data_IF_556892872374
#
_entry.id   IF_556892872374
#
_cell.length_a   1.000
_cell.length_b   1.000
_cell.length_c   1.000
_cell.angle_alpha   90.00
_cell.angle_beta   90.00
_cell.angle_gamma   90.00
#
_symmetry.space_group_name_H-M   'P 1'
#
loop_
_entity.id
_entity.type
_entity.pdbx_description
1 polymer ?
#
# COMPACT_ATOMS: atom_id res chain seq x y z
N UNK A 1 8.34 22.61 0.06
CA UNK A 1 8.66 21.42 -0.67
C UNK A 1 7.39 20.34 -0.77
N UNK A 2 6.93 19.53 -1.78
CA UNK A 2 5.55 18.80 -1.91
C UNK A 2 5.87 17.82 -1.97
N UNK A 3 5.33 16.89 -1.54
CA UNK A 3 5.79 15.53 -0.37
C UNK A 3 4.77 14.45 -1.06
N UNK A 4 4.66 13.50 -1.11
CA UNK A 4 3.32 12.65 -1.38
C UNK A 4 3.66 10.95 -1.10
N UNK A 5 3.70 10.61 -0.27
CA UNK A 5 4.17 9.08 0.10
C UNK A 5 2.75 8.22 -0.71
N UNK A 6 3.26 7.72 -1.57
CA UNK A 6 2.46 6.09 -2.63
C UNK A 6 2.84 5.57 -1.81
N UNK A 7 2.18 4.36 -1.66
CA UNK A 7 2.02 2.87 -0.93
C UNK A 7 1.36 2.19 -1.66
N UNK A 8 1.27 0.70 -1.65
CA UNK A 8 0.67 -0.65 -1.72
C UNK A 8 0.22 -1.38 -0.48
N UNK A 9 -0.83 -1.94 -0.35
CA UNK A 9 -0.45 -2.97 0.93
C UNK A 9 -1.99 -3.95 0.64
N UNK A 10 -1.29 -5.25 0.88
CA UNK A 10 -2.02 -6.26 0.22
C UNK A 10 -3.00 -6.55 1.61
N UNK A 11 -2.12 -6.93 2.53
CA UNK A 11 -2.38 -7.02 3.82
C UNK A 11 -2.97 -5.96 5.61
N UNK A 12 -2.89 -4.62 4.86
CA UNK A 12 -2.68 -3.45 6.04
C UNK A 12 -1.32 -3.26 6.58
N UNK A 13 -0.37 -3.83 6.37
CA UNK A 13 0.46 -3.42 7.40
C UNK A 13 1.46 -2.58 6.61
N UNK A 14 1.71 -2.14 5.74
CA UNK A 14 2.26 -1.20 5.17
C UNK A 14 1.50 0.03 4.84
N UNK A 15 -0.02 0.13 5.27
CA UNK A 15 -0.91 1.25 5.46
C UNK A 15 -0.66 1.96 6.69
N UNK A 16 -0.64 0.75 7.57
CA UNK A 16 -0.54 1.65 8.96
C UNK A 16 1.23 2.40 9.06
N UNK A 17 2.39 2.10 8.50
CA UNK A 17 3.69 2.22 7.79
C UNK A 17 3.43 3.84 7.18
N UNK A 18 2.97 3.78 6.33
CA UNK A 18 2.75 4.78 5.32
C UNK A 18 1.54 5.81 5.82
N UNK A 19 0.80 5.87 6.75
CA UNK A 19 -0.25 6.93 7.77
C UNK A 19 1.02 7.73 8.75
N UNK A 20 2.10 6.78 9.10
CA UNK A 20 3.05 7.25 10.38
C UNK A 20 3.77 8.33 9.18
N UNK A 21 4.61 7.89 8.28
CA UNK A 21 5.42 8.44 7.57
C UNK A 21 4.60 9.96 7.17
N UNK A 22 3.70 9.30 6.83
CA UNK A 22 2.94 10.83 6.28
C UNK A 22 2.49 11.86 7.47
N UNK A 23 1.64 11.28 8.33
CA UNK A 23 1.40 12.00 10.21
C UNK A 23 2.81 13.02 10.27
N UNK A 24 3.92 12.10 10.27
CA UNK A 24 5.33 12.81 10.57
C UNK A 24 5.73 13.88 9.72
N UNK A 25 5.90 13.67 7.97
CA UNK A 25 5.82 14.32 7.51
C UNK A 25 5.07 15.74 6.82
N UNK A 26 3.91 15.81 7.43
CA UNK A 26 2.85 16.63 7.57
C UNK A 26 2.31 16.73 5.56
N UNK A 27 2.26 16.04 5.31
CA UNK A 27 1.94 15.44 3.41
C UNK A 27 1.08 14.63 2.94
N UNK A 28 0.58 14.84 2.14
CA UNK A 28 -0.19 13.91 1.18
C UNK A 28 -0.14 12.32 1.02
N UNK A 29 -1.20 11.02 1.27
CA UNK A 29 -0.83 10.16 1.19
C UNK A 29 -1.98 9.42 0.08
N UNK A 30 -0.99 8.46 -0.88
CA UNK A 30 -2.23 7.81 -2.05
C UNK A 30 -1.83 6.30 -1.79
N UNK A 31 -2.98 5.89 -2.07
CA UNK A 31 -2.68 4.25 -1.51
C UNK A 31 -2.81 3.65 -3.13
N UNK A 32 -2.15 2.94 -3.70
CA UNK A 32 -2.30 2.90 -4.90
C UNK A 32 -2.82 0.86 -5.26
N UNK A 33 -3.97 1.17 -5.92
CA UNK A 33 -4.45 0.13 -5.71
C UNK A 33 -4.14 -1.38 -7.04
N UNK A 34 -3.60 -2.56 -6.87
CA UNK A 34 -4.03 -3.42 -8.24
C UNK A 34 -4.84 -4.03 -8.59
N UNK A 35 -5.10 -3.31 -9.68
CA UNK A 35 -5.92 -4.40 -10.70
C UNK A 35 -5.91 -5.30 -11.24
N UNK A 36 -4.99 -5.82 -11.11
CA UNK A 36 -4.71 -7.42 -11.07
C UNK A 36 -4.27 -8.12 -10.10
N UNK A 37 -5.68 -9.26 -9.38
CA UNK A 37 -5.54 -9.72 -8.50
C UNK A 37 -4.61 -10.93 -8.95
N UNK A 38 -3.28 -11.00 -8.03
CA UNK A 38 -2.25 -11.91 -8.04
C UNK A 38 -2.84 -13.51 -7.06
N UNK A 39 -3.75 -13.12 -6.83
CA UNK A 39 -4.86 -14.62 -6.44
C UNK A 39 -4.17 -15.50 -7.78
N UNK A 40 -3.46 -16.66 -8.07
CA UNK A 40 -3.39 -17.03 -9.28
C UNK A 40 -4.50 -18.10 -8.64
N UNK A 41 -4.80 -19.03 -9.88
CA UNK A 41 -5.99 -20.18 -9.56
C UNK A 41 -5.92 -20.90 -8.42
N UNK A 42 -5.17 -21.30 -7.72
CA UNK A 42 -5.22 -21.75 -6.44
C UNK A 42 -2.91 -21.70 -5.71
N UNK A 43 -3.13 -21.83 -4.53
CA UNK A 43 -2.01 -22.43 -4.71
C UNK A 43 -1.54 -23.60 -5.36
N UNK A 44 -0.06 -23.93 -5.84
CA UNK A 44 0.48 -24.71 -6.29
C UNK A 44 0.50 -25.97 -5.94
N UNK A 45 -0.80 -26.80 -6.39
CA UNK A 45 -1.16 -28.02 -5.65
C UNK A 45 -2.06 -28.28 -4.97
N UNK A 46 -3.49 -28.50 -5.06
CA UNK A 46 -4.41 -29.45 -4.79
C UNK A 46 -4.71 -30.39 -5.76
#
# INVERSE_FOLDING_TARGET
>A
MKILVAFYSRSGKTKKVAKAISDILKCDKEEIFDIKSREGILGSAK
#
